data_IF_754494744115
#
_entry.id   IF_754494744115
#
_cell.length_a   1.000
_cell.length_b   1.000
_cell.length_c   1.000
_cell.angle_alpha   90.00
_cell.angle_beta   90.00
_cell.angle_gamma   90.00
#
_symmetry.space_group_name_H-M   'P 1'
#
loop_
_entity.id
_entity.type
_entity.pdbx_description
1 polymer ?
#
# COMPACT_ATOMS: atom_id res chain seq x y z
N UNK A 1 -11.33 -28.31 53.49
CA UNK A 1 -11.54 -27.51 52.48
C UNK A 1 -10.55 -26.47 51.81
N UNK A 2 -9.77 -26.30 50.92
CA UNK A 2 -10.17 -27.72 49.66
C UNK A 2 -8.84 -29.02 49.49
N UNK A 3 -10.13 -29.86 48.61
CA UNK A 3 -9.04 -30.80 48.06
C UNK A 3 -9.22 -30.48 46.76
N UNK A 4 -8.31 -30.56 45.73
CA UNK A 4 -8.14 -30.49 44.42
C UNK A 4 -7.61 -31.63 44.19
N UNK A 5 -8.34 -33.24 43.39
CA UNK A 5 -7.87 -34.20 42.89
C UNK A 5 -7.88 -33.57 41.53
N UNK A 6 -6.95 -32.90 40.70
CA UNK A 6 -6.73 -33.44 39.17
C UNK A 6 -5.85 -34.30 38.05
N UNK A 7 -6.64 -35.38 38.58
CA UNK A 7 -6.07 -36.67 37.82
C UNK A 7 -6.78 -36.23 36.21
N UNK A 8 -6.09 -35.48 35.71
CA UNK A 8 -6.22 -35.38 33.99
C UNK A 8 -4.90 -35.46 33.33
N UNK A 9 -4.68 -36.72 33.51
CA UNK A 9 -3.08 -36.66 32.10
C UNK A 9 -3.46 -36.77 30.98
N UNK A 10 -4.15 -35.90 30.77
CA UNK A 10 -4.71 -35.96 28.77
C UNK A 10 -3.48 -36.10 28.17
N UNK A 11 -3.39 -37.71 28.06
CA UNK A 11 -2.77 -38.03 26.94
C UNK A 11 -3.10 -37.66 25.49
N UNK A 12 -3.18 -36.07 25.51
CA UNK A 12 -2.99 -35.83 24.24
C UNK A 12 -2.00 -36.36 23.51
N UNK A 13 -2.36 -37.54 22.68
CA UNK A 13 -1.73 -38.26 21.37
C UNK A 13 -1.39 -37.51 20.89
N UNK A 14 -0.40 -36.52 21.05
CA UNK A 14 0.26 -36.36 19.38
C UNK A 14 0.18 -37.52 18.46
N UNK A 15 -0.63 -37.40 17.93
CA UNK A 15 -0.88 -37.96 16.05
C UNK A 15 0.30 -37.15 15.78
N UNK A 16 1.93 -38.22 15.57
CA UNK A 16 2.66 -37.79 15.14
C UNK A 16 2.34 -38.43 13.75
N UNK A 17 2.23 -37.03 13.00
CA UNK A 17 2.08 -37.25 11.66
C UNK A 17 2.34 -38.53 10.66
N UNK A 18 1.45 -39.89 10.33
CA UNK A 18 2.37 -40.54 9.88
C UNK A 18 3.24 -40.18 8.65
N UNK A 19 4.74 -40.80 9.77
CA UNK A 19 5.73 -40.55 8.54
C UNK A 19 5.53 -41.12 7.15
N UNK A 20 5.89 -40.70 6.27
CA UNK A 20 4.51 -41.58 4.81
C UNK A 20 5.91 -42.59 4.23
N UNK A 21 5.80 -43.72 5.42
CA UNK A 21 6.41 -45.06 5.33
C UNK A 21 5.83 -45.73 4.09
N UNK A 22 6.57 -46.63 3.29
CA UNK A 22 6.47 -47.80 2.10
C UNK A 22 4.80 -47.92 2.52
N UNK A 23 4.83 -48.33 4.18
CA UNK A 23 3.58 -49.53 4.29
C UNK A 23 2.37 -48.45 4.47
N UNK A 24 2.30 -47.19 4.87
CA UNK A 24 1.54 -46.38 5.26
C UNK A 24 0.47 -46.17 3.89
N UNK A 25 1.38 -45.96 2.58
CA UNK A 25 0.56 -46.15 1.70
C UNK A 25 0.17 -47.11 0.70
N UNK A 26 1.00 -48.31 1.38
CA UNK A 26 0.01 -49.55 0.85
C UNK A 26 -0.64 -50.10 1.70
N UNK A 27 -0.78 -49.09 3.00
CA UNK A 27 -2.34 -49.05 3.74
C UNK A 27 -3.65 -48.23 3.29
N UNK A 28 -3.12 -47.36 2.62
CA UNK A 28 -4.27 -46.19 2.11
C UNK A 28 -4.15 -46.73 0.48
N UNK A 29 -3.87 -47.14 -0.61
CA UNK A 29 -3.71 -47.94 -1.23
C UNK A 29 -5.06 -49.10 -1.82
N UNK A 30 -4.80 -49.85 -0.25
CA UNK A 30 -5.83 -50.80 -0.18
C UNK A 30 -7.30 -50.33 0.50
N UNK A 31 -7.00 -49.54 0.96
CA UNK A 31 -8.73 -48.39 1.53
C UNK A 31 -9.42 -47.78 0.12
N UNK A 32 -8.73 -47.29 -0.25
CA UNK A 32 -8.88 -46.41 -1.92
C UNK A 32 -9.46 -47.36 -2.55
N UNK A 33 -8.25 -49.04 -2.78
CA UNK A 33 -9.04 -49.68 -3.97
C UNK A 33 -10.10 -50.52 -3.17
N UNK A 34 -10.35 -50.71 -2.26
CA UNK A 34 -11.52 -51.06 -1.56
C UNK A 34 -13.18 -49.84 -1.60
N UNK A 35 -12.83 -49.07 -1.88
CA UNK A 35 -13.39 -47.59 -1.94
C UNK A 35 -13.80 -47.52 -3.41
N UNK A 36 -13.19 -47.93 -4.63
CA UNK A 36 -13.04 -47.78 -6.15
C UNK A 36 -13.39 -49.31 -6.37
N UNK A 37 -14.24 -49.89 -5.59
CA UNK A 37 -14.27 -51.01 -6.18
C UNK A 37 -15.51 -51.24 -6.82
N UNK A 38 -16.62 -50.22 -6.68
CA UNK A 38 -17.87 -50.09 -7.08
C UNK A 38 -17.80 -49.03 -8.16
N UNK A 39 -16.87 -48.39 -8.52
CA UNK A 39 -16.60 -47.25 -8.91
C UNK A 39 -16.43 -47.18 -10.15
N UNK A 40 -16.82 -46.70 -11.45
CA UNK A 40 -16.30 -46.87 -12.85
C UNK A 40 -14.31 -46.47 -12.79
N UNK A 41 -13.77 -47.40 -13.57
CA UNK A 41 -12.77 -47.83 -13.65
C UNK A 41 -11.84 -46.67 -13.93
N UNK A 42 -12.71 -45.76 -14.68
CA UNK A 42 -11.88 -44.14 -15.56
C UNK A 42 -11.92 -43.23 -14.02
N UNK A 43 -13.01 -43.31 -13.31
CA UNK A 43 -13.10 -42.48 -12.04
C UNK A 43 -11.77 -42.39 -11.32
N UNK A 44 -11.96 -44.32 -11.21
CA UNK A 44 -11.53 -45.01 -10.25
C UNK A 44 -9.88 -44.64 -10.31
N UNK A 45 -9.72 -44.13 -12.01
CA UNK A 45 -8.02 -43.92 -12.04
C UNK A 45 -7.41 -42.64 -11.90
N UNK A 46 -8.26 -41.75 -11.94
CA UNK A 46 -8.19 -40.42 -12.14
C UNK A 46 -8.16 -39.92 -10.64
N UNK A 47 -9.06 -40.22 -9.67
CA UNK A 47 -8.86 -40.00 -7.76
C UNK A 47 -7.67 -41.13 -7.33
N UNK A 48 -6.88 -42.33 -8.27
CA UNK A 48 -5.40 -43.13 -8.18
C UNK A 48 -4.43 -41.65 -8.52
N UNK A 49 -4.84 -41.04 -9.51
CA UNK A 49 -3.74 -40.06 -10.32
C UNK A 49 -3.75 -38.53 -9.27
N UNK A 50 -4.62 -38.17 -9.42
CA UNK A 50 -4.60 -37.51 -7.58
C UNK A 50 -4.25 -37.23 -6.24
N UNK A 51 -4.19 -38.32 -6.10
CA UNK A 51 -4.27 -39.30 -4.86
C UNK A 51 -2.51 -38.89 -4.89
N UNK A 52 -1.72 -39.15 -5.77
CA UNK A 52 -0.80 -39.92 -6.41
C UNK A 52 0.32 -38.30 -6.56
N UNK A 53 -0.35 -37.55 -7.05
CA UNK A 53 0.30 -36.27 -7.66
C UNK A 53 0.32 -35.22 -5.95
N UNK A 54 -0.89 -35.26 -5.30
CA UNK A 54 -0.85 -34.59 -3.82
C UNK A 54 -0.27 -35.06 -2.54
N UNK A 55 0.39 -36.44 -2.98
CA UNK A 55 1.56 -37.33 -1.91
C UNK A 55 2.86 -36.53 -2.69
N UNK A 56 3.12 -36.81 -3.80
CA UNK A 56 4.21 -36.37 -4.56
C UNK A 56 4.54 -34.62 -4.01
N UNK A 57 3.71 -34.14 -4.04
CA UNK A 57 4.07 -32.66 -4.00
C UNK A 57 4.11 -32.46 -2.65
N UNK A 58 3.26 -33.23 -1.43
CA UNK A 58 3.63 -33.44 0.02
C UNK A 58 4.92 -33.55 0.35
N UNK A 59 5.38 -34.68 -0.05
CA UNK A 59 6.86 -35.13 -0.25
C UNK A 59 8.02 -33.97 -1.25
N UNK A 60 7.51 -33.69 -1.90
CA UNK A 60 8.74 -32.39 -2.35
C UNK A 60 8.33 -31.24 -1.47
N UNK A 61 7.54 -31.01 -0.92
CA UNK A 61 7.07 -29.91 -0.19
C UNK A 61 7.87 -30.42 1.22
N UNK A 62 7.75 -31.30 1.97
CA UNK A 62 8.89 -31.70 3.03
C UNK A 62 10.17 -31.47 3.26
N UNK A 63 10.69 -31.46 1.52
CA UNK A 63 11.78 -32.03 1.40
C UNK A 63 12.88 -30.48 1.11
N UNK A 64 11.51 -29.78 0.88
CA UNK A 64 11.96 -28.71 0.15
C UNK A 64 12.15 -27.96 1.82
N UNK A 65 11.08 -27.74 2.59
CA UNK A 65 11.13 -27.23 3.95
C UNK A 65 11.99 -27.57 4.69
N UNK A 66 12.88 -29.07 4.79
CA UNK A 66 14.76 -29.45 5.15
C UNK A 66 15.33 -28.82 4.54
N UNK A 67 15.35 -28.59 3.45
CA UNK A 67 16.31 -28.46 2.52
C UNK A 67 16.53 -26.62 3.21
N UNK A 68 15.67 -25.73 3.38
CA UNK A 68 15.63 -24.43 3.96
C UNK A 68 16.05 -24.57 4.94
N UNK A 69 15.50 -25.13 6.00
CA UNK A 69 15.88 -25.35 7.64
C UNK A 69 17.56 -25.77 7.28
N UNK A 70 17.75 -26.61 6.63
CA UNK A 70 19.72 -26.47 6.65
C UNK A 70 20.52 -25.30 6.13
N UNK A 71 19.74 -25.06 4.93
CA UNK A 71 20.27 -23.92 4.60
C UNK A 71 20.14 -22.79 5.26
N UNK A 72 19.45 -22.69 6.06
CA UNK A 72 19.07 -21.41 7.00
C UNK A 72 20.38 -21.89 8.12
N UNK A 73 20.49 -23.08 8.63
CA UNK A 73 21.27 -23.25 9.96
C UNK A 73 22.76 -23.20 9.44
N UNK A 74 22.89 -23.28 8.05
CA UNK A 74 24.42 -23.48 7.50
C UNK A 74 24.55 -22.21 7.09
N UNK A 75 23.75 -21.22 6.82
CA UNK A 75 24.04 -20.04 6.91
C UNK A 75 24.03 -19.05 8.22
N UNK A 76 23.15 -19.22 9.57
CA UNK A 76 23.48 -19.00 10.36
C UNK A 76 24.75 -18.95 11.29
N UNK A 77 25.43 -20.24 10.35
CA UNK A 77 26.61 -20.91 10.98
C UNK A 77 27.45 -19.91 10.58
N UNK A 78 27.64 -19.82 8.92
CA UNK A 78 28.52 -18.91 8.43
C UNK A 78 28.76 -17.62 8.57
N UNK A 79 27.36 -16.83 9.00
CA UNK A 79 27.25 -15.43 9.57
C UNK A 79 28.13 -15.17 10.83
N UNK A 80 28.26 -16.21 11.79
CA UNK A 80 28.48 -16.18 13.08
C UNK A 80 29.77 -16.49 13.43
N UNK A 81 30.38 -17.38 11.90
CA UNK A 81 32.05 -17.75 11.85
C UNK A 81 32.88 -16.53 11.82
N UNK A 82 32.40 -15.55 11.00
CA UNK A 82 32.72 -14.46 10.64
C UNK A 82 32.70 -13.56 11.86
N UNK A 83 32.02 -13.06 12.85
CA UNK A 83 31.88 -11.81 13.48
C UNK A 83 32.77 -12.43 14.61
N UNK A 84 33.78 -11.48 14.93
CA UNK A 84 34.59 -11.03 16.10
C UNK A 84 33.54 -10.36 17.06
N UNK A 85 34.24 -11.19 18.26
CA UNK A 85 32.94 -10.43 19.39
C UNK A 85 34.14 -9.09 19.86
N UNK A 86 33.58 -8.35 20.14
CA UNK A 86 34.06 -6.86 20.82
C UNK A 86 33.85 -7.12 22.02
N UNK A 87 35.35 -7.89 22.20
CA UNK A 87 35.62 -7.59 23.32
C UNK A 87 36.19 -6.55 24.51
N UNK A 88 35.70 -5.90 25.17
CA UNK A 88 36.16 -5.02 26.25
C UNK A 88 36.85 -4.86 27.25
N UNK A 89 37.91 -4.53 27.66
CA UNK A 89 38.46 -4.84 28.47
C UNK A 89 37.99 -3.58 29.74
N UNK A 90 38.05 -4.54 30.89
CA UNK A 90 38.04 -4.20 32.17
C UNK A 90 39.27 -3.41 32.91
N UNK A 91 39.09 -2.21 33.30
CA UNK A 91 39.95 -1.11 34.15
C UNK A 91 40.84 -2.61 35.36
N UNK A 92 39.54 -3.40 36.34
CA UNK A 92 40.26 -4.24 37.13
C UNK A 92 41.21 -5.13 36.70
N UNK A 93 42.18 -4.88 35.45
CA UNK A 93 42.76 -5.99 34.77
C UNK A 93 43.56 -5.33 34.25
N UNK A 94 44.33 -3.83 34.45
CA UNK A 94 44.97 -3.20 33.43
C UNK A 94 46.22 -3.79 34.13
N UNK A 95 47.34 -4.58 33.19
CA UNK A 95 48.64 -4.83 33.40
C UNK A 95 48.83 -4.85 32.14
N UNK A 96 50.63 -5.58 31.86
CA UNK A 96 50.94 -5.29 30.52
C UNK A 96 50.21 -6.54 29.43
N UNK A 97 49.95 -7.42 30.25
CA UNK A 97 49.10 -8.54 29.40
C UNK A 97 47.65 -8.47 29.62
N UNK A 98 46.80 -8.61 28.82
CA UNK A 98 45.64 -8.69 28.47
C UNK A 98 45.03 -10.10 28.40
N UNK A 99 44.44 -10.13 29.63
CA UNK A 99 43.86 -11.42 30.05
C UNK A 99 42.52 -11.69 29.85
N UNK A 100 41.84 -12.38 29.05
CA UNK A 100 40.49 -12.39 28.31
C UNK A 100 39.22 -13.45 29.37
N UNK A 101 38.59 -12.69 30.07
CA UNK A 101 37.96 -13.47 31.28
C UNK A 101 36.48 -13.98 30.65
N UNK A 102 35.85 -15.52 31.01
CA UNK A 102 34.76 -15.81 30.31
C UNK A 102 33.68 -14.75 30.78
N UNK A 103 33.73 -13.87 31.79
CA UNK A 103 32.68 -12.49 31.45
C UNK A 103 32.64 -11.83 30.13
N UNK A 104 33.85 -11.31 29.80
CA UNK A 104 33.87 -10.31 28.74
C UNK A 104 33.30 -11.09 27.31
N UNK A 105 33.68 -12.39 27.49
CA UNK A 105 32.80 -12.89 26.40
C UNK A 105 31.39 -13.05 26.75
N UNK A 106 30.56 -13.19 27.89
CA UNK A 106 29.16 -13.45 28.17
C UNK A 106 28.47 -11.75 27.69
N UNK A 107 29.93 -10.97 28.41
CA UNK A 107 28.91 -9.49 28.17
C UNK A 107 28.87 -9.01 26.42
N UNK A 108 30.28 -9.16 25.72
CA UNK A 108 30.37 -9.06 24.42
C UNK A 108 28.84 -9.69 23.24
N UNK A 109 28.30 -11.06 24.38
CA UNK A 109 27.56 -11.78 23.46
C UNK A 109 26.25 -11.09 23.72
N UNK A 110 26.28 -10.24 25.09
CA UNK A 110 25.08 -9.69 25.35
C UNK A 110 24.75 -8.06 24.88
N UNK A 111 26.23 -8.05 24.59
CA UNK A 111 26.02 -6.37 23.68
C UNK A 111 25.06 -6.62 22.20
N UNK A 112 25.87 -7.87 21.97
CA UNK A 112 25.52 -8.36 20.34
C UNK A 112 24.03 -8.31 20.27
N UNK A 113 23.28 -9.07 21.13
CA UNK A 113 21.85 -9.35 21.20
C UNK A 113 21.50 -8.49 21.66
N UNK A 114 21.45 -7.49 22.21
CA UNK A 114 20.85 -6.05 22.38
C UNK A 114 21.05 -5.19 20.88
N UNK A 115 21.92 -5.19 20.09
CA UNK A 115 22.32 -4.32 19.39
C UNK A 115 21.76 -5.04 17.85
N UNK A 116 21.06 -6.30 17.80
CA UNK A 116 20.58 -7.18 16.99
C UNK A 116 19.23 -6.54 17.52
N UNK A 117 18.84 -7.17 18.50
CA UNK A 117 17.11 -6.39 18.81
C UNK A 117 16.82 -5.12 18.67
N UNK A 118 17.59 -4.12 18.89
CA UNK A 118 17.41 -2.55 18.40
C UNK A 118 17.77 -2.61 16.93
N UNK A 119 18.42 -3.26 16.11
CA UNK A 119 18.32 -2.91 15.08
C UNK A 119 17.04 -3.31 14.45
N UNK A 120 16.61 -4.96 14.77
CA UNK A 120 14.95 -5.44 14.21
C UNK A 120 13.75 -4.65 14.98
N UNK A 121 13.66 -3.80 15.88
CA UNK A 121 13.00 -3.12 16.70
C UNK A 121 12.56 -1.33 15.88
N UNK A 122 13.99 -0.93 15.35
CA UNK A 122 14.27 0.00 14.29
C UNK A 122 13.44 0.07 12.99
N UNK A 123 13.87 -1.43 12.31
CA UNK A 123 13.62 -1.96 11.12
C UNK A 123 11.59 -2.08 11.30
N UNK A 124 11.43 -2.70 12.05
CA UNK A 124 9.43 -2.41 12.64
C UNK A 124 9.19 -1.45 12.52
N UNK A 125 9.60 -0.14 13.39
CA UNK A 125 9.21 1.06 13.31
C UNK A 125 9.03 1.45 12.28
N UNK A 126 10.04 1.59 11.77
CA UNK A 126 10.27 2.24 9.89
C UNK A 126 9.20 1.50 9.44
N UNK A 127 8.77 0.17 9.22
CA UNK A 127 7.81 -0.35 8.64
C UNK A 127 6.61 0.14 8.87
N UNK A 128 6.47 0.26 10.11
CA UNK A 128 4.87 1.20 11.07
C UNK A 128 4.77 2.48 10.24
N UNK A 129 5.65 3.15 10.46
CA UNK A 129 6.00 4.39 9.97
C UNK A 129 5.46 4.85 8.53
N UNK A 130 6.51 3.87 7.58
CA UNK A 130 5.83 3.88 6.45
C UNK A 130 4.34 3.33 6.28
N UNK A 131 3.68 2.51 6.61
CA UNK A 131 2.48 1.71 6.68
C UNK A 131 1.20 3.67 7.04
N UNK A 132 1.54 4.35 8.52
CA UNK A 132 0.81 4.68 9.22
C UNK A 132 1.06 6.48 7.99
N UNK A 133 2.20 6.16 7.14
CA UNK A 133 2.36 7.28 6.21
C UNK A 133 1.36 7.10 4.68
N UNK A 134 1.32 5.99 4.61
CA UNK A 134 0.86 5.80 3.21
C UNK A 134 -0.98 5.76 3.88
N UNK A 135 -1.28 5.60 5.16
CA UNK A 135 -2.72 5.78 5.92
C UNK A 135 -2.78 7.41 5.55
N UNK A 136 -2.29 8.32 5.92
CA UNK A 136 -1.85 9.43 6.18
C UNK A 136 -2.41 10.08 4.71
N UNK A 137 -1.73 9.86 3.91
CA UNK A 137 -1.79 9.96 2.12
C UNK A 137 -3.33 10.01 1.89
N UNK A 138 -3.32 8.48 1.63
CA UNK A 138 -4.85 8.17 1.60
C UNK A 138 -6.23 8.68 2.28
N UNK A 139 -5.81 9.29 3.45
CA UNK A 139 -7.00 10.06 4.51
C UNK A 139 -6.45 11.35 3.55
N UNK A 140 -5.67 11.91 3.77
CA UNK A 140 -5.65 13.27 3.01
C UNK A 140 -5.73 13.71 1.38
N UNK A 141 -5.91 12.25 0.82
CA UNK A 141 -6.12 12.78 -0.40
C UNK A 141 -8.27 12.29 -1.04
N UNK A 142 -8.83 11.84 0.30
CA UNK A 142 -9.88 11.23 0.72
C UNK A 142 -10.56 12.91 0.79
N UNK A 143 -10.00 13.78 1.91
CA UNK A 143 -10.17 14.95 2.35
C UNK A 143 -10.07 16.02 0.99
N UNK A 144 -9.14 15.38 0.28
CA UNK A 144 -9.19 16.92 -0.93
C UNK A 144 -9.84 16.16 -1.76
N UNK A 145 -10.31 15.11 -1.90
CA UNK A 145 -11.37 14.77 -3.07
C UNK A 145 -12.61 15.37 -2.35
N UNK A 146 -13.10 15.23 -1.70
CA UNK A 146 -14.44 15.57 -0.59
C UNK A 146 -14.27 17.37 -0.63
N UNK A 147 -13.44 18.05 -0.64
CA UNK A 147 -13.24 19.23 -0.61
C UNK A 147 -13.52 20.16 -1.97
N UNK A 148 -12.56 19.05 -3.11
CA UNK A 148 -12.77 19.61 -4.68
C UNK A 148 -14.59 19.34 -5.02
N UNK A 149 -14.64 18.14 -4.41
CA UNK A 149 -16.40 17.90 -4.54
C UNK A 149 -17.75 19.00 -4.35
N UNK A 150 -16.62 19.52 -3.06
CA UNK A 150 -18.15 20.73 -2.27
C UNK A 150 -17.58 21.99 -3.34
N UNK A 151 -16.56 22.39 -3.73
CA UNK A 151 -16.07 23.17 -4.12
C UNK A 151 -16.49 23.15 -5.88
N UNK A 152 -16.35 22.36 -6.10
CA UNK A 152 -17.49 21.60 -7.82
C UNK A 152 -18.43 21.93 -7.40
N UNK A 153 -19.83 21.71 -6.74
CA UNK A 153 -21.08 21.01 -6.19
C UNK A 153 -21.29 23.38 -6.06
N UNK A 154 -20.28 24.06 -5.59
CA UNK A 154 -20.96 25.50 -5.22
C UNK A 154 -21.10 25.92 -6.32
N UNK A 155 -19.74 25.77 -7.44
CA UNK A 155 -19.58 26.42 -8.89
C UNK A 155 -20.39 25.99 -9.74
N UNK A 156 -21.51 25.06 -9.54
CA UNK A 156 -22.55 24.74 -10.17
C UNK A 156 -23.50 24.94 -9.67
N UNK A 157 -24.23 25.61 -8.84
CA UNK A 157 -25.21 26.09 -7.79
C UNK A 157 -25.07 27.03 -8.47
N UNK A 158 -23.52 28.26 -8.29
CA UNK A 158 -23.28 29.67 -8.96
C UNK A 158 -24.11 29.84 -10.17
N UNK A 159 -23.27 28.79 -10.74
CA UNK A 159 -23.49 29.00 -12.83
C UNK A 159 -24.97 28.73 -12.91
N UNK A 160 -25.76 27.60 -12.36
CA UNK A 160 -26.87 27.52 -12.23
C UNK A 160 -28.23 28.47 -11.77
N UNK A 161 -27.41 29.41 -10.82
CA UNK A 161 -27.98 30.24 -10.27
C UNK A 161 -28.04 31.89 -11.29
N UNK A 162 -26.98 31.74 -11.89
CA UNK A 162 -26.35 33.32 -13.11
C UNK A 162 -27.28 33.02 -14.11
N UNK A 163 -27.44 31.45 -14.70
CA UNK A 163 -28.10 31.15 -15.84
C UNK A 163 -29.60 30.89 -15.76
N UNK A 164 -30.12 30.77 -14.45
CA UNK A 164 -31.88 31.43 -14.03
C UNK A 164 -31.70 32.60 -14.23
N UNK A 165 -31.45 33.39 -13.47
CA UNK A 165 -30.70 35.29 -13.25
C UNK A 165 -31.22 35.45 -14.95
N UNK A 166 -30.24 34.84 -15.49
CA UNK A 166 -30.01 35.15 -17.01
C UNK A 166 -31.46 35.33 -18.04
N UNK A 167 -31.51 34.03 -17.83
CA UNK A 167 -33.25 33.61 -18.34
C UNK A 167 -34.52 34.58 -17.88
N UNK A 168 -34.06 34.51 -16.54
CA UNK A 168 -35.20 35.62 -15.96
C UNK A 168 -35.16 37.10 -16.79
N UNK A 169 -34.09 37.43 -16.97
CA UNK A 169 -34.05 38.88 -17.46
C UNK A 169 -33.98 38.68 -18.63
N UNK A 170 -33.99 37.66 -19.70
CA UNK A 170 -34.11 37.89 -20.98
C UNK A 170 -35.85 37.81 -21.88
N UNK A 171 -36.64 36.76 -20.16
CA UNK A 171 -37.65 37.22 -20.22
C UNK A 171 -38.67 38.09 -19.70
N UNK A 172 -37.87 38.82 -18.91
CA UNK A 172 -38.38 40.50 -19.20
C UNK A 172 -37.96 41.78 -20.02
N UNK A 173 -37.13 41.24 -20.56
CA UNK A 173 -36.72 42.18 -21.79
C UNK A 173 -37.37 41.71 -23.02
N UNK A 174 -37.85 40.08 -23.35
CA UNK A 174 -38.69 39.95 -23.80
C UNK A 174 -40.39 40.56 -23.97
N UNK A 175 -40.85 40.56 -22.95
CA UNK A 175 -41.73 40.94 -22.01
C UNK A 175 -42.30 42.19 -22.76
N UNK A 176 -40.83 43.31 -22.05
CA UNK A 176 -40.93 44.89 -22.30
C UNK A 176 -41.40 45.08 -23.99
N UNK A 177 -40.32 44.38 -25.05
CA UNK A 177 -40.48 44.34 -26.13
C UNK A 177 -41.42 43.75 -27.12
N UNK A 178 -42.34 43.14 -26.56
CA UNK A 178 -43.29 42.56 -27.00
C UNK A 178 -44.77 43.77 -26.73
N UNK A 179 -44.44 44.66 -25.45
CA UNK A 179 -45.10 45.67 -24.76
C UNK A 179 -45.17 46.48 -26.14
N UNK A 180 -43.95 46.95 -25.95
CA UNK A 180 -43.43 47.79 -26.80
C UNK A 180 -43.75 47.82 -28.45
N UNK A 181 -43.90 46.47 -28.79
CA UNK A 181 -44.67 46.19 -30.30
C UNK A 181 -45.94 46.44 -30.31
N UNK A 182 -46.77 46.11 -29.60
CA UNK A 182 -48.19 45.95 -29.43
C UNK A 182 -48.32 47.83 -29.48
N UNK A 183 -47.94 48.92 -28.63
CA UNK A 183 -47.74 49.94 -28.68
C UNK A 183 -47.84 50.75 -29.61
N UNK A 184 -47.12 50.03 -30.37
CA UNK A 184 -46.80 50.97 -31.61
C UNK A 184 -47.67 50.66 -33.42
N UNK A 185 -48.28 51.17 -33.99
CA UNK A 185 -49.02 51.07 -34.69
C UNK A 185 -48.28 50.85 -36.19
N UNK A 186 -49.02 50.02 -37.57
CA UNK A 186 -47.92 49.66 -38.30
C UNK A 186 -48.17 50.63 -39.51
N UNK A 187 -47.32 51.90 -38.96
CA UNK A 187 -46.55 52.83 -40.10
C UNK A 187 -46.04 52.16 -41.66
N UNK A 188 -46.60 52.30 -42.96
CA UNK A 188 -46.01 51.84 -44.06
C UNK A 188 -45.12 52.59 -44.92
N UNK A 189 -44.35 52.26 -45.81
CA UNK A 189 -43.40 52.07 -46.41
C UNK A 189 -42.71 53.36 -46.61
N UNK A 190 -41.47 53.49 -46.18
CA UNK A 190 -40.47 54.25 -46.70
C UNK A 190 -39.24 54.82 -46.85
N UNK A 191 -38.66 55.15 -47.66
CA UNK A 191 -37.54 55.03 -48.57
C UNK A 191 -36.24 54.96 -47.66
N UNK A 192 -34.78 54.36 -48.45
CA UNK A 192 -33.58 54.49 -48.30
C UNK A 192 -33.19 55.90 -47.71
N UNK A 193 -32.47 56.23 -47.30
CA UNK A 193 -31.34 57.24 -47.61
C UNK A 193 -30.35 57.18 -46.12
N UNK A 194 -29.07 57.13 -46.16
CA UNK A 194 -28.25 57.38 -45.55
C UNK A 194 -26.56 56.63 -44.55
N UNK A 195 -25.72 56.43 -45.48
CA UNK A 195 -24.60 56.23 -45.25
C UNK A 195 -24.02 56.81 -43.97
N UNK A 196 -24.04 56.61 -43.22
CA UNK A 196 -22.98 56.94 -42.07
C UNK A 196 -21.25 56.50 -42.02
N UNK A 197 -20.31 57.37 -41.77
CA UNK A 197 -19.32 57.27 -41.79
C UNK A 197 -18.39 56.18 -40.89
N UNK A 198 -17.50 55.13 -41.69
CA UNK A 198 -16.89 54.45 -40.60
C UNK A 198 -15.79 55.41 -40.03
N UNK A 199 -16.28 55.34 -38.24
CA UNK A 199 -15.33 55.56 -37.37
C UNK A 199 -14.24 55.18 -37.25
N UNK A 200 -12.61 55.26 -37.71
CA UNK A 200 -11.12 54.95 -37.16
C UNK A 200 -11.94 54.55 -35.25
N UNK A 201 -11.23 53.48 -35.12
CA UNK A 201 -10.73 53.26 -33.84
C UNK A 201 -9.75 54.05 -33.26
N UNK A 202 -9.66 54.73 -31.84
CA UNK A 202 -8.83 55.18 -31.33
C UNK A 202 -8.50 53.86 -30.12
N UNK A 203 -6.90 53.19 -30.41
CA UNK A 203 -6.56 52.38 -29.55
C UNK A 203 -6.10 53.07 -28.50
N UNK A 204 -7.00 52.64 -27.36
CA UNK A 204 -6.22 53.14 -25.89
C UNK A 204 -5.24 52.04 -25.96
N UNK A 205 -4.30 52.14 -25.30
CA UNK A 205 -3.69 51.21 -24.18
C UNK A 205 -3.46 51.87 -23.53
N UNK A 206 -3.87 50.23 -22.63
CA UNK A 206 -4.05 50.34 -21.00
C UNK A 206 -2.54 49.73 -20.73
N UNK A 207 -2.17 50.67 -20.03
CA UNK A 207 -0.80 50.15 -19.27
C UNK A 207 -0.96 48.45 -19.25
N UNK A 208 0.66 47.65 -19.28
CA UNK A 208 1.15 47.15 -18.65
C UNK A 208 1.82 47.29 -17.45
N UNK A 209 1.00 46.90 -16.43
CA UNK A 209 1.46 46.56 -14.84
C UNK A 209 1.53 45.35 -14.70
N UNK A 210 2.88 44.88 -14.65
CA UNK A 210 3.24 44.09 -13.80
C UNK A 210 2.74 43.23 -13.11
N UNK A 211 3.37 41.75 -13.22
CA UNK A 211 3.36 40.78 -12.01
C UNK A 211 4.39 39.52 -13.00
N UNK A 212 5.62 39.25 -13.45
CA UNK A 212 6.74 38.34 -14.07
C UNK A 212 7.36 38.51 -13.01
N UNK A 213 7.34 38.03 -11.86
CA UNK A 213 7.93 37.55 -10.73
C UNK A 213 9.38 36.89 -11.85
N UNK A 214 10.92 37.41 -11.58
CA UNK A 214 11.93 37.06 -11.75
C UNK A 214 12.26 35.62 -11.56
N UNK A 215 12.70 34.30 -12.27
CA UNK A 215 13.71 33.41 -12.46
C UNK A 215 14.87 34.42 -12.61
N UNK A 216 15.67 34.25 -11.55
CA UNK A 216 17.21 34.62 -11.39
C UNK A 216 17.89 32.82 -11.95
N UNK A 217 18.13 32.80 -12.77
CA UNK A 217 19.35 31.62 -13.25
C UNK A 217 20.02 31.84 -11.99
N UNK A 218 20.33 30.61 -11.37
CA UNK A 218 21.62 30.75 -10.28
C UNK A 218 22.48 30.20 -11.23
N UNK A 219 24.06 30.88 -11.07
CA UNK A 219 25.23 30.34 -11.49
C UNK A 219 25.50 29.16 -11.21
N UNK A 220 26.39 28.56 -10.90
CA UNK A 220 26.98 27.24 -11.03
C UNK A 220 28.10 27.66 -9.91
N UNK A 221 28.21 27.67 -8.75
CA UNK A 221 29.44 27.67 -8.02
C UNK A 221 30.75 26.79 -7.97
N UNK A 222 31.87 26.84 -8.80
CA UNK A 222 33.03 25.84 -8.38
C UNK A 222 33.20 25.02 -6.87
N UNK A 223 33.68 23.60 -6.94
CA UNK A 223 34.03 23.47 -5.99
C UNK A 223 35.46 23.61 -5.61
N UNK A 224 36.06 24.29 -4.06
CA UNK A 224 37.19 23.65 -3.87
C UNK A 224 37.62 22.55 -3.41
#
# INVERSE_FOLDING_TARGET
>A
RFTNDDSDTSSNALEEAPTYDGEAWQKLKTVVKRALSGASEKDASTIRQSLHHMAIQNTLLTSESEGLLDAFTANKRREMKGKSLDLLQHYEYWGPSIMWTPRSFREAKARMRLAREEREAGEKEKANMKELAKANKLYNEKFAQEKRGVCAREKEERDRLKTEKAKERARQRQARDHQKVIQKPPTGKRKALQKAALRKKQKRSARDDMDGASRKARTPTPPH
#
